data_IF_514557716820
#
_entry.id   IF_514557716820
#
_cell.length_a   1.000
_cell.length_b   1.000
_cell.length_c   1.000
_cell.angle_alpha   90.00
_cell.angle_beta   90.00
_cell.angle_gamma   90.00
#
_symmetry.space_group_name_H-M   'P 1'
#
loop_
_entity.id
_entity.type
_entity.pdbx_description
1 polymer ?
#
# COMPACT_ATOMS: atom_id res chain seq x y z
N UNK A 1 10.34 -8.42 -10.20
CA UNK A 1 8.90 -9.08 -9.99
C UNK A 1 7.75 -8.28 -10.77
N UNK A 2 7.04 -8.42 -11.68
CA UNK A 2 5.67 -7.90 -12.70
C UNK A 2 4.79 -7.20 -11.88
N UNK A 3 4.24 -8.31 -10.73
CA UNK A 3 3.44 -7.74 -9.31
C UNK A 3 3.82 -6.13 -8.63
N UNK A 4 5.29 -5.93 -8.21
CA UNK A 4 5.87 -5.11 -7.85
C UNK A 4 6.23 -3.98 -8.83
N UNK A 5 5.88 -4.13 -10.50
CA UNK A 5 5.73 -3.01 -11.10
C UNK A 5 4.13 -2.60 -11.56
N UNK A 6 3.41 -3.26 -11.38
CA UNK A 6 1.73 -3.30 -11.22
C UNK A 6 1.29 -2.52 -9.94
N UNK A 7 1.76 -2.68 -9.07
CA UNK A 7 1.58 -2.77 -7.76
C UNK A 7 2.79 -2.38 -6.49
N UNK A 8 3.73 -0.98 -6.90
CA UNK A 8 4.58 -0.44 -6.31
C UNK A 8 4.27 -0.53 -4.89
N UNK A 9 5.37 -1.03 -3.71
CA UNK A 9 5.73 -1.05 -2.63
C UNK A 9 5.04 0.48 -2.00
N UNK A 10 4.33 1.14 -1.34
CA UNK A 10 4.67 2.27 -0.51
C UNK A 10 5.80 2.58 0.52
N UNK A 11 7.05 2.84 0.43
CA UNK A 11 8.19 3.23 0.76
C UNK A 11 8.24 3.86 1.72
N UNK A 12 9.02 3.71 2.39
CA UNK A 12 9.10 4.90 4.06
C UNK A 12 10.63 5.08 4.61
N UNK A 13 11.24 5.70 4.94
CA UNK A 13 12.34 5.75 5.71
C UNK A 13 12.05 5.80 7.20
N UNK A 14 10.84 6.29 7.68
CA UNK A 14 10.91 6.31 9.04
C UNK A 14 10.18 5.19 9.57
N UNK A 15 9.94 4.24 10.78
CA UNK A 15 9.80 3.28 11.23
C UNK A 15 8.48 3.41 11.91
N UNK A 16 8.05 4.00 12.35
CA UNK A 16 6.61 4.93 12.98
C UNK A 16 5.81 6.04 12.04
N UNK A 17 5.07 5.53 11.67
CA UNK A 17 3.93 6.81 11.44
C UNK A 17 2.67 6.52 11.85
N UNK A 18 2.46 8.11 12.60
CA UNK A 18 0.84 8.37 12.73
C UNK A 18 0.64 9.14 11.70
N UNK A 19 -0.92 8.67 11.48
CA UNK A 19 -2.01 9.80 10.50
C UNK A 19 -3.02 9.87 11.24
N UNK A 20 -3.05 11.36 11.62
CA UNK A 20 -3.66 12.04 12.33
C UNK A 20 -5.33 11.97 11.30
N UNK A 21 -6.39 11.41 12.14
CA UNK A 21 -7.65 11.31 11.54
C UNK A 21 -7.91 9.64 10.84
N UNK A 22 -6.68 8.53 11.15
CA UNK A 22 -6.98 7.17 10.37
C UNK A 22 -7.49 6.45 12.13
N UNK A 23 -8.70 6.32 11.01
CA UNK A 23 -9.28 4.93 12.12
C UNK A 23 -8.64 3.13 11.72
N UNK A 24 -7.51 3.61 11.73
CA UNK A 24 -6.89 2.37 12.30
C UNK A 24 -5.00 2.33 12.74
N UNK A 25 -4.31 1.27 12.62
CA UNK A 25 -3.00 1.16 12.69
C UNK A 25 -1.97 1.06 11.96
N UNK A 26 -1.25 2.39 11.92
CA UNK A 26 -0.80 2.48 10.69
C UNK A 26 0.93 2.12 11.28
N UNK A 27 2.18 1.33 10.17
CA UNK A 27 3.16 0.78 10.86
C UNK A 27 4.19 0.58 9.86
N UNK A 28 5.34 -0.02 10.51
CA UNK A 28 6.10 -0.38 8.83
C UNK A 28 6.73 -2.14 9.14
N UNK A 29 6.94 -2.16 7.67
CA UNK A 29 7.86 -4.02 7.64
C UNK A 29 8.79 -3.88 7.01
N UNK A 30 10.01 -4.37 7.31
CA UNK A 30 11.03 -4.82 6.60
C UNK A 30 11.19 -5.39 5.61
N UNK A 31 11.50 -5.39 3.97
CA UNK A 31 11.41 -5.99 2.83
C UNK A 31 12.21 -6.78 2.76
N UNK A 32 12.48 -7.93 1.83
CA UNK A 32 13.37 -9.15 1.69
C UNK A 32 14.80 -7.62 0.96
N UNK A 33 14.37 -6.81 0.24
CA UNK A 33 15.38 -5.57 -0.31
C UNK A 33 15.93 -4.41 0.68
N UNK A 34 15.78 -5.00 1.93
CA UNK A 34 16.19 -3.79 2.79
C UNK A 34 15.09 -2.48 3.25
N UNK A 35 14.04 -2.51 2.27
CA UNK A 35 13.67 -1.30 2.51
C UNK A 35 12.49 -1.67 3.21
N UNK A 36 11.75 -0.28 4.11
CA UNK A 36 10.81 -0.01 4.75
C UNK A 36 9.39 -0.04 4.03
N UNK A 37 8.46 -1.11 4.08
CA UNK A 37 7.41 -0.56 3.62
C UNK A 37 6.04 0.08 4.60
N UNK A 38 5.43 0.64 4.59
CA UNK A 38 3.90 1.39 4.57
C UNK A 38 3.08 -0.21 5.17
N UNK A 39 2.43 0.05 6.41
CA UNK A 39 1.38 -0.93 6.50
C UNK A 39 0.04 -0.48 7.24
N UNK A 40 -0.83 -0.88 6.65
CA UNK A 40 -2.33 -0.26 7.49
C UNK A 40 -2.84 -1.73 8.17
N UNK A 41 -2.95 -1.44 9.32
CA UNK A 41 -3.60 -3.24 10.26
C UNK A 41 -2.83 -3.88 10.01
N UNK A 42 -1.22 -4.25 9.77
CA UNK A 42 -0.41 -5.09 9.13
C UNK A 42 -0.69 -5.41 8.05
N UNK A 43 -1.70 -5.24 7.63
CA UNK A 43 -1.38 -5.11 5.70
C UNK A 43 -0.54 -4.34 5.18
N UNK A 44 0.34 -4.79 3.66
CA UNK A 44 1.44 -3.77 3.44
C UNK A 44 0.46 -2.96 2.41
N UNK A 45 0.76 -1.98 2.26
CA UNK A 45 -0.06 -0.98 1.55
C UNK A 45 1.61 -0.76 -0.04
N UNK A 46 0.34 -0.70 -1.01
CA UNK A 46 1.20 -0.23 -2.80
C UNK A 46 0.12 0.89 -3.31
N UNK A 47 1.02 1.06 -4.16
CA UNK A 47 0.36 1.96 -5.11
C UNK A 47 -0.17 1.25 -6.06
N UNK A 48 -1.24 1.26 -7.31
CA UNK A 48 -1.36 0.85 -8.14
C UNK A 48 -0.74 1.90 -9.34
N UNK A 49 0.10 1.61 -10.61
CA UNK A 49 0.73 1.75 -11.28
C UNK A 49 0.23 2.52 -12.09
N UNK A 50 -1.45 2.60 -12.66
CA UNK A 50 -2.51 2.83 -13.45
C UNK A 50 -3.55 4.22 -12.55
N UNK A 51 -2.91 4.22 -11.32
CA UNK A 51 -3.72 5.57 -10.56
C UNK A 51 -2.93 6.49 -10.68
N UNK A 52 -3.01 7.52 -11.71
CA UNK A 52 -2.06 8.42 -12.52
C UNK A 52 -2.47 9.66 -11.42
N UNK A 53 -3.94 10.06 -11.19
CA UNK A 53 -4.81 11.25 -10.82
C UNK A 53 -4.72 11.32 -8.97
N UNK A 54 -5.07 12.12 -8.65
CA UNK A 54 -5.62 12.12 -6.98
C UNK A 54 -7.20 11.34 -7.48
N UNK A 55 -7.48 10.53 -6.83
CA UNK A 55 -8.79 9.95 -6.56
C UNK A 55 -9.08 8.83 -7.69
N UNK A 56 -7.95 8.69 -8.22
CA UNK A 56 -8.06 7.32 -9.32
C UNK A 56 -8.12 6.17 -8.38
N UNK A 57 -9.05 5.17 -8.46
CA UNK A 57 -9.20 3.86 -7.88
C UNK A 57 -9.27 2.88 -9.24
N UNK A 58 -8.64 2.59 -10.20
CA UNK A 58 -7.91 1.63 -11.14
C UNK A 58 -8.28 0.45 -10.80
N UNK A 59 -7.39 0.45 -9.46
CA UNK A 59 -6.68 -0.94 -9.19
C UNK A 59 -7.64 -1.59 -8.44
N UNK A 60 -9.15 -0.81 -7.75
CA UNK A 60 -10.16 -1.29 -7.21
C UNK A 60 -10.66 -2.70 -7.68
N UNK A 61 -10.76 -3.57 -7.20
CA UNK A 61 -11.33 -4.74 -7.36
C UNK A 61 -10.37 -5.77 -7.89
N UNK A 62 -9.60 -5.01 -8.20
CA UNK A 62 -8.61 -6.05 -9.19
C UNK A 62 -8.04 -7.42 -8.42
N UNK A 63 -8.24 -8.63 -9.31
CA UNK A 63 -8.14 -10.15 -8.86
C UNK A 63 -6.53 -10.24 -9.54
N UNK A 64 -5.64 -9.23 -9.80
CA UNK A 64 -4.46 -9.66 -10.06
C UNK A 64 -3.11 -10.28 -9.17
N UNK A 65 -2.31 -11.31 -9.69
CA UNK A 65 -1.24 -11.81 -9.17
C UNK A 65 -1.83 -12.69 -7.96
N UNK A 66 -2.75 -13.52 -7.97
CA UNK A 66 -3.62 -14.38 -6.83
C UNK A 66 -4.35 -13.37 -5.46
N UNK A 67 -4.76 -12.41 -5.24
CA UNK A 67 -5.37 -11.93 -4.48
C UNK A 67 -6.62 -10.24 -4.72
N UNK A 68 -7.39 -10.26 -4.19
CA UNK A 68 -7.90 -9.37 -4.62
C UNK A 68 -7.78 -7.75 -3.94
N UNK A 69 -7.67 -7.02 -4.29
CA UNK A 69 -6.97 -5.39 -4.48
C UNK A 69 -8.19 -4.58 -3.74
N UNK A 70 -8.26 -3.89 -3.07
CA UNK A 70 -9.09 -2.79 -2.37
C UNK A 70 -8.16 -1.78 -1.91
N UNK A 71 -8.73 -0.46 -2.41
CA UNK A 71 -8.57 0.67 -1.87
C UNK A 71 -8.63 1.26 -0.10
N UNK A 72 -7.71 0.96 0.29
CA UNK A 72 -7.71 1.72 1.83
C UNK A 72 -8.45 2.77 1.68
N UNK A 73 -9.67 2.80 2.62
CA UNK A 73 -10.46 3.93 2.61
C UNK A 73 -10.81 3.69 4.03
N UNK A 74 -10.54 4.90 4.67
CA UNK A 74 -10.63 5.51 5.96
C UNK A 74 -11.87 5.74 6.03
N UNK A 75 -13.10 4.78 6.98
CA UNK A 75 -14.71 5.27 7.11
C UNK A 75 -14.95 6.25 8.03
#
# INVERSE_FOLDING_TARGET
DACATAWPPLITTVTTIAGTGIKGSLGTSKRKDGALQVTFNKHPLYFFSRDTAAGDTKGQGSQGFGALWTVVIDP
#
